data_IF_326411749833
#
_entry.id   IF_326411749833
#
_cell.length_a   1.000
_cell.length_b   1.000
_cell.length_c   1.000
_cell.angle_alpha   90.00
_cell.angle_beta   90.00
_cell.angle_gamma   90.00
#
_symmetry.space_group_name_H-M   'P 1'
#
loop_
_entity.id
_entity.type
_entity.pdbx_description
1 polymer ?
#
# COMPACT_ATOMS: atom_id res chain seq x y z
N UNK A 1 2.73 22.85 -7.56
CA UNK A 1 2.38 21.54 -8.49
C UNK A 1 2.98 21.04 -8.17
N UNK A 2 4.69 20.62 -7.78
CA UNK A 2 5.38 19.60 -7.17
C UNK A 2 4.84 19.04 -5.87
N UNK A 3 4.36 19.85 -5.33
CA UNK A 3 3.65 19.38 -3.86
C UNK A 3 2.43 18.91 -3.61
N UNK A 4 1.81 18.82 -5.12
CA UNK A 4 0.07 18.34 -5.00
C UNK A 4 0.09 17.02 -5.01
N UNK A 5 1.49 15.94 -5.21
CA UNK A 5 1.45 14.99 -5.43
C UNK A 5 2.66 14.10 -4.27
N UNK A 6 2.16 12.90 -3.44
CA UNK A 6 3.41 12.44 -2.75
C UNK A 6 4.89 12.27 -3.70
N UNK A 7 6.09 11.95 -3.13
CA UNK A 7 6.93 11.58 -3.15
C UNK A 7 7.43 10.68 -4.39
N UNK A 8 6.37 9.08 -3.73
CA UNK A 8 6.24 7.76 -4.15
C UNK A 8 5.44 7.99 -5.77
N UNK A 9 4.62 8.92 -5.62
CA UNK A 9 3.71 9.21 -6.56
C UNK A 9 4.49 9.80 -7.45
N UNK A 10 5.75 10.59 -7.82
CA UNK A 10 6.02 11.44 -8.50
C UNK A 10 7.40 10.60 -8.87
N UNK A 11 8.03 9.50 -8.04
CA UNK A 11 8.83 8.35 -8.48
C UNK A 11 8.16 7.62 -9.33
N UNK A 12 6.93 6.91 -9.30
CA UNK A 12 6.33 6.06 -10.16
C UNK A 12 6.21 6.94 -11.25
N UNK A 13 5.39 8.62 -11.69
CA UNK A 13 5.19 9.19 -12.94
C UNK A 13 6.58 9.38 -13.73
N UNK A 14 7.90 9.21 -12.80
CA UNK A 14 9.22 9.59 -13.60
C UNK A 14 9.37 8.74 -14.43
N UNK A 15 8.84 7.45 -14.42
CA UNK A 15 8.59 5.99 -15.20
C UNK A 15 8.06 6.39 -16.59
N UNK A 16 6.82 7.06 -16.43
CA UNK A 16 5.76 7.40 -17.59
C UNK A 16 6.59 8.72 -18.17
N UNK A 17 7.17 9.63 -17.73
CA UNK A 17 7.65 10.65 -17.97
C UNK A 17 8.70 10.25 -19.48
N UNK A 18 9.94 9.47 -18.44
CA UNK A 18 11.53 8.88 -19.30
C UNK A 18 10.42 8.08 -21.02
N UNK A 19 9.19 7.54 -20.99
CA UNK A 19 8.77 6.39 -21.75
C UNK A 19 8.03 7.41 -23.04
N UNK A 20 7.42 8.50 -21.84
CA UNK A 20 6.34 9.72 -23.13
C UNK A 20 7.39 10.34 -23.91
N UNK A 21 8.29 10.75 -22.91
CA UNK A 21 10.05 11.33 -23.97
C UNK A 21 9.95 10.93 -24.99
N UNK A 22 11.00 9.20 -24.55
CA UNK A 22 11.48 8.26 -25.84
C UNK A 22 10.46 8.27 -26.98
N UNK A 23 9.03 8.16 -26.86
CA UNK A 23 7.91 8.30 -27.63
C UNK A 23 7.56 9.33 -28.39
N UNK A 24 7.63 10.55 -28.03
CA UNK A 24 7.65 11.72 -28.57
C UNK A 24 9.18 12.04 -29.38
N UNK A 25 10.19 11.53 -28.97
CA UNK A 25 11.17 11.78 -30.02
C UNK A 25 10.96 10.85 -31.10
N UNK A 26 10.72 9.79 -30.97
CA UNK A 26 10.55 9.02 -32.20
C UNK A 26 9.24 8.76 -33.24
N UNK A 27 8.51 10.07 -32.28
CA UNK A 27 7.31 10.00 -33.07
C UNK A 27 7.22 11.58 -34.05
N UNK A 28 8.36 12.57 -33.34
CA UNK A 28 8.55 13.47 -33.76
C UNK A 28 7.33 14.73 -33.12
N UNK A 29 6.61 14.57 -32.01
CA UNK A 29 5.61 15.12 -31.30
C UNK A 29 6.36 16.06 -30.24
N UNK A 30 6.14 17.08 -30.28
CA UNK A 30 6.07 18.28 -28.81
C UNK A 30 5.74 17.50 -27.68
N UNK A 31 6.69 17.44 -26.56
CA UNK A 31 6.15 16.47 -25.33
C UNK A 31 5.53 16.81 -24.64
N UNK A 32 5.40 18.37 -24.39
CA UNK A 32 4.70 19.52 -23.63
C UNK A 32 3.34 19.72 -24.02
N UNK A 33 3.01 19.60 -25.62
CA UNK A 33 2.11 20.26 -26.71
C UNK A 33 0.94 19.14 -26.99
N UNK A 34 1.35 17.67 -26.75
CA UNK A 34 1.19 16.75 -27.49
C UNK A 34 -1.01 17.07 -27.36
N UNK A 35 -1.27 16.57 -28.80
CA UNK A 35 -2.32 16.31 -28.26
C UNK A 35 -3.23 14.92 -28.53
N UNK A 36 -4.49 14.78 -27.96
CA UNK A 36 -4.87 13.55 -27.29
C UNK A 36 -5.09 12.51 -28.34
N UNK A 37 -4.40 12.57 -29.63
CA UNK A 37 -4.02 11.53 -30.46
C UNK A 37 -2.77 10.92 -29.85
N UNK A 38 -1.89 11.59 -29.97
CA UNK A 38 -0.14 11.56 -29.15
C UNK A 38 -0.60 10.49 -27.96
N UNK A 39 -1.86 11.03 -27.45
CA UNK A 39 -1.78 10.60 -25.87
C UNK A 39 -2.10 8.83 -25.78
N UNK A 40 -3.55 8.99 -26.66
CA UNK A 40 -3.80 7.41 -27.31
C UNK A 40 -3.08 6.71 -28.09
N UNK A 41 -2.33 7.20 -28.82
CA UNK A 41 -1.06 6.50 -29.74
C UNK A 41 -0.12 5.65 -28.81
N UNK A 42 0.33 6.50 -27.66
CA UNK A 42 1.27 6.27 -26.49
C UNK A 42 0.60 5.18 -25.61
N UNK A 43 -0.81 5.44 -25.10
CA UNK A 43 -1.19 4.33 -23.98
C UNK A 43 -1.67 3.35 -25.52
N UNK A 44 -1.79 3.16 -26.37
CA UNK A 44 -2.15 1.74 -27.02
C UNK A 44 -0.66 1.09 -27.34
N UNK A 45 0.34 1.77 -28.10
CA UNK A 45 1.61 1.20 -27.65
C UNK A 45 2.10 0.65 -26.35
N UNK A 46 1.75 1.23 -25.33
CA UNK A 46 2.02 0.51 -23.91
C UNK A 46 1.35 -0.87 -24.00
N UNK A 47 0.20 -0.74 -24.28
CA UNK A 47 -0.54 -1.72 -24.06
C UNK A 47 -0.27 -2.83 -25.08
N UNK A 48 -0.03 -2.60 -25.97
CA UNK A 48 0.86 -3.78 -26.96
C UNK A 48 2.05 -4.06 -26.69
N UNK A 49 2.84 -3.38 -25.57
CA UNK A 49 4.03 -3.84 -24.79
C UNK A 49 3.93 -4.42 -23.57
N UNK A 50 2.59 -5.27 -23.58
CA UNK A 50 1.85 -6.15 -22.49
C UNK A 50 1.88 -4.48 -21.15
N UNK A 51 1.21 -3.65 -20.85
CA UNK A 51 1.16 -2.99 -19.89
C UNK A 51 -0.40 -3.11 -19.52
N UNK A 52 -0.58 -3.48 -17.92
CA UNK A 52 -1.84 -3.73 -17.27
C UNK A 52 -2.73 -2.75 -17.12
N UNK A 53 -3.72 -2.89 -17.32
CA UNK A 53 -4.79 -1.60 -16.46
C UNK A 53 -4.68 -0.47 -15.84
N UNK A 54 -3.68 -1.20 -14.60
CA UNK A 54 -2.95 -0.68 -13.82
C UNK A 54 -2.05 0.60 -14.11
N UNK A 55 -1.12 -0.14 -14.68
CA UNK A 55 -0.19 0.50 -15.14
C UNK A 55 -0.37 1.58 -16.65
N UNK A 56 -1.25 1.06 -17.44
CA UNK A 56 -1.86 2.63 -18.28
C UNK A 56 -2.39 3.85 -17.48
N UNK A 57 -3.41 3.16 -16.47
CA UNK A 57 -4.10 4.27 -15.31
C UNK A 57 -3.05 5.13 -14.93
N UNK A 58 -2.09 4.75 -14.67
CA UNK A 58 -0.85 5.58 -13.81
C UNK A 58 -0.28 6.23 -15.04
N UNK A 59 0.09 5.82 -16.00
CA UNK A 59 0.43 6.84 -17.46
C UNK A 59 -0.66 7.34 -17.87
N UNK A 60 -1.96 7.39 -17.71
CA UNK A 60 -3.01 8.14 -17.88
C UNK A 60 -2.90 9.36 -17.06
N UNK A 61 -2.72 8.79 -15.33
CA UNK A 61 -2.40 10.11 -14.54
C UNK A 61 -1.44 11.15 -14.31
N UNK A 62 -0.10 10.27 -14.65
CA UNK A 62 1.04 11.56 -15.28
C UNK A 62 1.33 12.13 -16.53
N UNK A 63 0.19 11.83 -17.27
CA UNK A 63 0.36 12.75 -18.54
C UNK A 63 -0.91 13.66 -18.39
N UNK A 64 -2.16 13.49 -17.58
CA UNK A 64 -2.33 14.19 -17.04
C UNK A 64 -2.04 15.61 -16.52
N UNK A 65 -1.02 15.17 -15.28
CA UNK A 65 -0.47 16.49 -14.70
C UNK A 65 0.57 16.98 -15.29
N UNK A 66 1.37 16.48 -16.59
CA UNK A 66 1.85 17.27 -17.45
C UNK A 66 1.42 18.35 -18.21
N UNK A 67 0.45 17.81 -19.54
CA UNK A 67 -0.27 18.03 -20.53
C UNK A 67 -0.86 19.00 -19.79
N UNK A 68 -2.04 18.72 -18.52
CA UNK A 68 -3.19 19.50 -18.47
C UNK A 68 -4.57 18.49 -17.56
N UNK A 69 -5.49 18.89 -16.64
CA UNK A 69 -6.10 17.70 -16.54
C UNK A 69 -7.53 17.39 -17.49
N UNK A 70 -7.66 17.82 -18.92
CA UNK A 70 -8.64 17.59 -19.71
C UNK A 70 -8.21 16.28 -20.41
N UNK A 71 -7.10 16.33 -20.56
CA UNK A 71 -6.62 14.95 -21.20
C UNK A 71 -6.94 13.45 -21.02
N UNK A 72 -6.63 13.48 -19.44
CA UNK A 72 -7.06 12.84 -18.91
C UNK A 72 -8.64 12.04 -18.46
N UNK A 73 -9.52 13.50 -18.62
CA UNK A 73 -10.82 12.93 -18.13
C UNK A 73 -11.13 12.93 -19.76
N UNK A 74 -11.01 12.81 -20.81
CA UNK A 74 -11.68 13.31 -22.11
C UNK A 74 -12.35 11.12 -22.03
N UNK A 75 -13.04 11.30 -22.94
CA UNK A 75 -14.36 9.94 -23.39
C UNK A 75 -13.31 8.58 -23.50
N UNK A 76 -12.58 8.94 -24.97
CA UNK A 76 -11.25 8.77 -25.49
C UNK A 76 -11.02 7.57 -24.71
N UNK A 77 -10.38 8.37 -23.45
CA UNK A 77 -9.19 7.66 -22.93
C UNK A 77 -9.63 6.52 -22.08
N UNK A 78 -10.86 6.91 -21.63
CA UNK A 78 -11.55 6.25 -20.76
C UNK A 78 -12.21 5.24 -21.24
N UNK A 79 -12.45 5.01 -22.60
CA UNK A 79 -13.31 3.86 -23.12
C UNK A 79 -11.99 3.29 -23.49
N UNK A 80 -10.69 3.28 -24.29
CA UNK A 80 -9.49 3.04 -24.23
C UNK A 80 -8.56 2.15 -23.28
N UNK A 81 -9.00 2.59 -21.76
CA UNK A 81 -8.07 1.67 -20.67
C UNK A 81 -9.71 0.84 -20.59
N UNK A 82 -11.20 1.20 -20.12
CA UNK A 82 -12.21 -0.05 -20.11
C UNK A 82 -12.18 -0.93 -21.45
N UNK A 83 -11.41 -0.85 -22.42
CA UNK A 83 -10.94 -2.10 -23.63
C UNK A 83 -9.91 -2.37 -22.86
N UNK A 84 -8.82 -1.97 -22.44
CA UNK A 84 -7.48 -2.17 -21.75
C UNK A 84 -8.10 -3.23 -20.84
N UNK A 85 -8.68 -3.13 -19.89
CA UNK A 85 -9.36 -3.92 -19.02
C UNK A 85 -9.95 -4.75 -19.54
N UNK A 86 -11.13 -4.62 -20.43
CA UNK A 86 -11.81 -6.08 -20.54
C UNK A 86 -10.95 -6.91 -21.55
N UNK A 87 -10.13 -6.36 -22.57
CA UNK A 87 -9.27 -7.46 -23.25
C UNK A 87 -8.12 -7.87 -22.78
N UNK A 88 -7.58 -7.62 -21.20
CA UNK A 88 -7.00 -8.19 -20.32
C UNK A 88 -7.24 -7.94 -19.30
N UNK A 89 -8.30 -8.09 -18.33
CA UNK A 89 -8.50 -8.37 -16.69
C UNK A 89 -7.70 -8.52 -15.61
N UNK A 90 -7.47 -7.40 -14.81
CA UNK A 90 -6.48 -7.82 -13.92
C UNK A 90 -7.33 -8.22 -13.14
N UNK A 91 -7.37 -9.76 -12.87
CA UNK A 91 -7.39 -10.22 -11.85
C UNK A 91 -6.96 -10.10 -10.09
N UNK A 92 -8.07 -10.22 -9.13
CA UNK A 92 -7.42 -9.96 -7.80
C UNK A 92 -6.49 -10.78 -7.69
N UNK A 93 -5.08 -10.27 -6.97
CA UNK A 93 -4.34 -10.49 -6.67
C UNK A 93 -4.46 -11.95 -5.66
N UNK A 94 -5.79 -12.22 -4.87
CA UNK A 94 -6.07 -12.80 -4.26
C UNK A 94 -7.61 -13.30 -3.98
N UNK A 95 -7.55 -14.89 -4.49
CA UNK A 95 -8.83 -15.28 -5.16
C UNK A 95 -10.29 -15.60 -3.73
N UNK A 96 -9.26 -15.75 -2.56
CA UNK A 96 -9.82 -15.82 -0.63
C UNK A 96 -8.86 -15.15 -0.02
N UNK A 97 -9.81 -14.35 0.78
CA UNK A 97 -8.98 -13.62 2.10
C UNK A 97 -8.79 -15.03 2.97
N UNK A 98 -7.86 -14.86 4.02
CA UNK A 98 -7.22 -15.60 4.54
C UNK A 98 -8.30 -15.58 6.25
N UNK A 99 -8.35 -16.56 7.26
CA UNK A 99 -9.04 -16.97 8.15
C UNK A 99 -8.57 -15.98 9.54
N UNK A 100 -9.17 -15.15 9.52
CA UNK A 100 -7.99 -14.44 10.89
C UNK A 100 -8.19 -15.04 11.85
N UNK A 101 -9.49 -16.46 12.23
CA UNK A 101 -9.54 -17.05 13.43
C UNK A 101 -8.58 -17.51 13.88
N UNK A 102 -7.89 -18.93 12.81
CA UNK A 102 -6.57 -19.75 12.85
C UNK A 102 -5.13 -18.78 13.39
N UNK A 103 -5.14 -17.47 13.34
CA UNK A 103 -4.14 -16.42 13.82
C UNK A 103 -4.37 -16.23 15.32
N UNK A 104 -5.51 -15.85 15.65
CA UNK A 104 -6.37 -15.69 16.78
C UNK A 104 -6.14 -16.77 17.78
N UNK A 105 -6.84 -17.85 17.13
CA UNK A 105 -6.19 -19.07 18.20
C UNK A 105 -5.05 -19.44 18.31
N UNK A 106 -3.75 -18.95 17.15
CA UNK A 106 -2.06 -19.40 17.54
C UNK A 106 -1.83 -18.30 18.75
N UNK A 107 -2.51 -17.25 18.49
CA UNK A 107 -2.30 -16.15 19.74
C UNK A 107 -2.68 -16.67 21.15
N UNK A 108 -3.91 -17.34 21.01
CA UNK A 108 -4.87 -17.49 22.52
C UNK A 108 -3.78 -18.16 23.13
N UNK A 109 -2.75 -19.49 22.69
CA UNK A 109 -1.59 -19.63 23.36
C UNK A 109 -0.55 -19.23 23.98
N UNK A 110 -0.75 -17.63 23.72
CA UNK A 110 0.56 -17.19 24.33
C UNK A 110 -0.07 -16.65 25.51
N UNK A 111 -0.61 -17.49 26.39
CA UNK A 111 -0.98 -16.99 27.89
C UNK A 111 -0.35 -17.28 28.75
N UNK A 112 0.25 -16.98 29.95
CA UNK A 112 -0.34 -15.83 30.38
C UNK A 112 1.16 -14.50 29.87
N UNK A 113 0.47 -13.49 29.72
CA UNK A 113 1.37 -12.21 29.01
C UNK A 113 2.72 -11.77 30.15
N UNK A 114 2.98 -12.42 31.36
CA UNK A 114 3.92 -12.39 32.31
C UNK A 114 5.19 -12.68 31.75
N UNK A 115 4.74 -14.22 31.21
CA UNK A 115 6.26 -14.84 30.94
C UNK A 115 6.76 -14.87 29.68
N UNK A 116 5.94 -14.23 28.50
CA UNK A 116 6.38 -13.65 27.15
C UNK A 116 7.43 -12.89 27.01
N UNK A 117 8.42 -13.19 26.67
CA UNK A 117 9.80 -12.49 25.74
C UNK A 117 9.13 -11.08 25.44
N UNK A 118 9.78 -10.11 25.16
CA UNK A 118 9.38 -9.20 24.64
C UNK A 118 8.99 -8.87 23.47
N UNK A 119 9.88 -10.06 22.65
CA UNK A 119 9.61 -10.26 20.99
C UNK A 119 8.30 -10.90 20.97
N UNK A 120 8.04 -12.02 21.83
CA UNK A 120 6.67 -12.10 21.64
C UNK A 120 5.22 -11.28 22.30
N UNK A 121 5.24 -10.69 23.09
CA UNK A 121 4.46 -9.16 23.14
C UNK A 121 4.40 -8.23 22.22
N UNK A 122 5.39 -8.07 21.81
CA UNK A 122 5.28 -7.30 20.79
C UNK A 122 4.67 -8.04 19.22
N UNK A 123 5.17 -9.06 18.99
CA UNK A 123 4.04 -9.80 17.63
C UNK A 123 2.56 -9.84 18.07
N UNK A 124 2.65 -10.34 19.06
CA UNK A 124 1.07 -10.45 19.55
C UNK A 124 0.32 -9.21 19.63
N UNK A 125 1.12 -7.56 19.98
CA UNK A 125 0.33 -6.69 20.07
C UNK A 125 0.38 -6.21 18.50
N UNK A 126 1.08 -6.04 17.55
CA UNK A 126 0.95 -5.94 16.61
C UNK A 126 0.27 -6.52 15.72
N UNK A 127 -0.11 -7.74 15.99
CA UNK A 127 -1.15 -8.71 15.01
C UNK A 127 -2.32 -8.27 15.23
N UNK A 128 -3.05 -8.11 16.91
CA UNK A 128 -4.17 -8.15 17.22
C UNK A 128 -4.10 -6.41 16.57
N UNK A 129 -3.52 -5.73 17.12
CA UNK A 129 -3.90 -4.01 16.28
C UNK A 129 -3.73 -4.08 14.93
N UNK A 130 -3.26 -4.32 14.31
CA UNK A 130 -3.65 -4.60 12.51
C UNK A 130 -4.75 -5.58 12.18
N UNK A 131 -5.54 -6.37 13.01
CA UNK A 131 -7.00 -7.40 12.74
C UNK A 131 -7.94 -6.10 13.19
N UNK A 132 -7.87 -6.07 14.53
CA UNK A 132 -8.85 -5.10 14.96
C UNK A 132 -9.07 -3.47 14.50
N UNK A 133 -7.56 -3.04 14.13
CA UNK A 133 -7.87 -1.66 13.51
C UNK A 133 -8.08 -1.88 11.90
N UNK A 134 -7.79 -2.59 11.27
CA UNK A 134 -7.99 -3.19 9.59
C UNK A 134 -7.49 -2.05 9.28
N UNK A 135 -6.20 -1.01 9.43
CA UNK A 135 -5.38 0.29 8.70
C UNK A 135 -4.47 -0.45 7.92
N UNK A 136 -3.84 0.49 7.11
CA UNK A 136 -2.82 0.23 6.47
C UNK A 136 -1.36 0.37 7.55
N UNK A 137 -0.38 -0.73 7.23
CA UNK A 137 0.64 -1.10 8.13
C UNK A 137 1.32 0.58 8.06
N UNK A 138 1.37 1.61 6.66
CA UNK A 138 1.80 2.77 6.96
C UNK A 138 1.21 3.74 7.63
N UNK A 139 -0.08 3.36 8.40
CA UNK A 139 -1.09 4.11 9.22
C UNK A 139 -0.69 3.58 10.87
N UNK A 140 -0.17 2.40 10.69
CA UNK A 140 0.38 2.15 11.68
C UNK A 140 1.92 2.61 12.33
N UNK A 141 2.60 2.54 11.58
CA UNK A 141 4.14 3.21 11.67
C UNK A 141 3.55 4.52 11.94
N UNK A 142 2.70 5.31 11.85
CA UNK A 142 2.79 6.84 12.00
C UNK A 142 1.70 6.89 13.64
N UNK A 143 1.82 6.02 14.44
CA UNK A 143 1.30 6.19 15.76
C UNK A 143 2.31 7.12 17.04
N UNK A 144 1.98 7.61 17.22
CA UNK A 144 2.87 8.81 18.23
C UNK A 144 2.51 8.35 18.98
N UNK A 145 3.12 8.07 19.85
CA UNK A 145 3.30 8.06 21.87
C UNK A 145 2.27 8.92 22.46
N UNK A 146 2.45 9.93 21.97
CA UNK A 146 2.17 11.04 22.46
C UNK A 146 0.86 11.38 22.88
N UNK A 147 0.12 10.65 21.28
CA UNK A 147 -0.99 10.66 20.39
C UNK A 147 -2.09 10.03 21.25
N UNK A 148 -1.61 8.79 22.05
CA UNK A 148 -2.20 7.40 22.93
C UNK A 148 -2.93 8.33 23.93
N UNK A 149 -4.02 8.18 23.85
CA UNK A 149 -5.31 8.79 24.98
C UNK A 149 -6.10 6.85 25.73
N UNK A 150 -5.11 6.71 27.39
CA UNK A 150 -6.10 5.40 27.26
C UNK A 150 -7.17 6.00 28.78
N UNK A 151 -8.34 5.90 28.31
CA UNK A 151 -9.45 5.63 29.13
C UNK A 151 -10.09 4.24 29.77
N UNK A 152 -10.74 4.58 30.35
CA UNK A 152 -11.53 3.19 31.30
C UNK A 152 -12.48 2.45 29.97
N UNK A 153 -12.54 3.07 28.99
CA UNK A 153 -13.59 2.17 27.96
C UNK A 153 -12.23 1.76 26.67
N UNK A 154 -11.48 2.03 26.85
CA UNK A 154 -10.19 1.28 25.71
C UNK A 154 -8.76 2.38 25.76
N UNK A 155 -8.36 2.22 24.79
CA UNK A 155 -7.59 3.02 24.21
C UNK A 155 -7.75 4.03 22.90
N UNK A 156 -7.61 5.30 22.79
CA UNK A 156 -7.58 5.64 21.65
C UNK A 156 -6.27 6.34 21.43
N UNK A 157 -6.10 6.27 19.38
CA UNK A 157 -4.94 6.81 19.06
C UNK A 157 -5.29 7.78 18.03
N UNK A 158 -4.59 8.95 18.02
CA UNK A 158 -5.11 9.77 16.77
C UNK A 158 -3.93 9.70 15.96
N UNK A 159 -3.86 9.31 14.80
CA UNK A 159 -2.92 9.65 13.60
C UNK A 159 -2.91 11.13 13.00
N UNK A 160 -2.18 12.05 13.83
CA UNK A 160 -1.99 13.34 13.31
C UNK A 160 -1.71 13.46 11.95
N UNK A 161 -0.91 12.74 11.39
CA UNK A 161 0.17 12.81 10.25
C UNK A 161 -0.98 12.44 8.72
N UNK A 162 -0.74 13.24 7.66
CA UNK A 162 -1.34 12.97 6.46
C UNK A 162 -0.96 11.47 5.97
N UNK A 163 -2.02 10.96 6.04
CA UNK A 163 -2.36 9.35 5.40
C UNK A 163 -3.02 9.53 3.96
N UNK A 164 -2.71 8.74 2.54
CA UNK A 164 -3.34 8.59 1.64
C UNK A 164 -4.68 8.72 1.49
N UNK A 165 -5.56 8.45 2.65
CA UNK A 165 -6.62 8.76 2.66
C UNK A 165 -6.96 10.60 3.57
N UNK A 166 -6.26 11.14 4.24
CA UNK A 166 -6.49 12.47 4.53
C UNK A 166 -6.87 13.21 3.15
N UNK A 167 -8.15 14.13 3.52
CA UNK A 167 -8.26 15.27 2.14
C UNK A 167 -8.12 16.45 3.20
N UNK A 168 -8.38 17.50 2.17
CA UNK A 168 -8.90 19.23 2.81
C UNK A 168 -10.49 18.63 3.50
N UNK A 169 -10.38 19.54 4.66
CA UNK A 169 -11.94 19.34 5.31
C UNK A 169 -11.91 17.87 5.95
N UNK A 170 -11.12 17.20 5.71
CA UNK A 170 -11.90 15.58 6.68
C UNK A 170 -10.95 15.27 7.90
N UNK A 171 -11.72 15.06 8.95
CA UNK A 171 -11.19 14.72 9.96
C UNK A 171 -9.56 13.65 9.70
N UNK A 172 -8.58 14.08 10.37
CA UNK A 172 -7.81 12.63 10.77
C UNK A 172 -8.32 11.58 11.52
N UNK A 173 -7.55 10.43 11.38
CA UNK A 173 -7.84 8.80 11.66
C UNK A 173 -8.17 8.90 13.41
N UNK A 174 -9.19 8.75 14.05
CA UNK A 174 -8.86 8.17 15.29
C UNK A 174 -9.09 6.33 15.78
N UNK A 175 -7.85 5.69 16.04
CA UNK A 175 -8.05 4.50 15.95
C UNK A 175 -8.86 4.51 18.13
N UNK A 176 -9.75 3.48 17.76
CA UNK A 176 -10.34 2.95 18.83
C UNK A 176 -10.41 1.76 19.54
N UNK A 177 -9.39 1.05 19.81
CA UNK A 177 -8.97 -0.19 20.80
C UNK A 177 -9.84 -0.71 22.19
N UNK A 178 -11.35 -1.01 22.03
CA UNK A 178 -11.81 -1.24 23.57
C UNK A 178 -11.15 -2.41 24.15
N UNK A 179 -11.95 -2.49 25.54
CA UNK A 179 -10.84 -3.29 26.12
C UNK A 179 -11.87 -4.39 26.32
N UNK A 180 -11.19 -5.87 25.51
CA UNK A 180 -11.54 -6.87 25.52
C UNK A 180 -11.95 -8.03 26.74
N UNK A 181 -13.12 -7.99 27.61
CA UNK A 181 -13.25 -8.85 28.62
C UNK A 181 -13.48 -10.33 28.43
N UNK A 182 -14.19 -10.77 27.69
CA UNK A 182 -14.92 -12.07 27.23
C UNK A 182 -13.61 -12.76 27.14
N UNK A 183 -12.43 -12.19 26.34
CA UNK A 183 -11.18 -13.73 26.53
C UNK A 183 -9.65 -12.66 26.67
N UNK A 184 -9.54 -13.19 28.46
CA UNK A 184 -8.08 -12.33 28.29
C UNK A 184 -6.94 -12.86 27.72
N UNK A 185 -7.00 -14.09 27.06
CA UNK A 185 -6.24 -14.78 26.16
C UNK A 185 -5.63 -13.60 24.76
N UNK A 186 -7.03 -13.14 24.55
CA UNK A 186 -6.84 -12.22 23.50
C UNK A 186 -6.91 -10.70 23.40
N UNK A 187 -6.89 -10.52 24.74
CA UNK A 187 -7.10 -8.86 24.71
C UNK A 187 -5.83 -8.33 24.88
N UNK A 188 -5.82 -7.15 23.96
CA UNK A 188 -4.63 -6.21 23.48
C UNK A 188 -3.79 -5.48 24.25
N UNK A 189 -5.13 -5.38 25.60
CA UNK A 189 -4.83 -4.20 26.30
C UNK A 189 -4.48 -4.55 28.08
N UNK A 190 -4.48 -6.52 27.90
CA UNK A 190 -4.43 -7.37 29.03
C UNK A 190 -3.01 -6.66 29.68
N UNK A 191 -2.28 -6.09 29.15
CA UNK A 191 -0.35 -5.79 29.60
C UNK A 191 -0.97 -4.62 30.11
N UNK A 192 -0.23 -3.93 31.50
CA UNK A 192 -0.15 -3.06 32.11
C UNK A 192 0.81 -1.44 31.03
N UNK A 193 -0.21 -0.62 30.89
CA UNK A 193 -0.30 0.63 30.40
C UNK A 193 0.91 1.01 30.31
N UNK A 194 2.00 1.06 30.94
CA UNK A 194 3.40 1.28 31.13
C UNK A 194 4.48 0.41 29.99
N UNK A 195 4.10 -1.01 29.73
CA UNK A 195 3.97 -1.76 29.22
C UNK A 195 4.11 -1.71 27.79
N UNK A 196 2.74 -1.23 27.57
CA UNK A 196 1.89 -1.08 26.03
C UNK A 196 2.78 0.30 25.44
N UNK A 197 2.76 0.97 25.55
CA UNK A 197 4.20 2.57 25.56
C UNK A 197 5.06 2.17 24.86
N UNK A 198 6.03 1.05 25.72
CA UNK A 198 7.17 1.10 25.39
C UNK A 198 6.76 -0.07 24.34
N UNK A 199 5.91 -1.08 24.29
CA UNK A 199 5.85 -1.99 23.06
C UNK A 199 5.22 -1.56 21.98
N UNK A 200 4.69 -0.43 21.96
CA UNK A 200 4.68 0.32 20.61
C UNK A 200 5.60 0.95 20.07
N UNK A 201 7.02 1.64 20.98
CA UNK A 201 8.16 2.15 20.60
C UNK A 201 8.64 0.84 19.83
N UNK A 202 9.03 -0.69 20.85
CA UNK A 202 9.50 -1.47 20.16
C UNK A 202 9.14 -1.99 18.40
N UNK A 203 7.61 -1.76 18.27
CA UNK A 203 6.94 -2.27 17.26
C UNK A 203 7.17 -1.41 16.12
N UNK A 204 7.26 0.30 16.61
CA UNK A 204 7.81 1.33 15.40
C UNK A 204 9.13 1.33 15.03
N UNK A 205 9.89 1.10 15.69
CA UNK A 205 11.67 0.55 15.91
C UNK A 205 11.72 -0.61 14.79
N UNK A 206 10.86 -1.87 15.57
CA UNK A 206 10.63 -2.82 13.99
C UNK A 206 10.15 -2.63 12.46
N UNK A 207 9.18 -1.96 12.77
CA UNK A 207 8.84 -1.48 11.62
C UNK A 207 9.72 -0.99 10.20
N UNK A 208 10.36 0.82 11.47
CA UNK A 208 11.55 0.98 10.79
C UNK A 208 12.84 0.48 10.14
N UNK A 209 13.06 -0.88 11.15
CA UNK A 209 13.95 -1.61 10.88
C UNK A 209 13.45 -3.22 9.41
N UNK A 210 12.03 -3.30 9.56
CA UNK A 210 11.61 -4.27 8.68
C UNK A 210 11.54 -3.24 7.57
N UNK A 211 10.63 -1.79 7.29
CA UNK A 211 10.89 -1.32 6.25
C UNK A 211 12.76 -1.19 5.36
N UNK A 212 13.64 -0.87 5.94
CA UNK A 212 14.64 -1.27 5.67
C UNK A 212 15.17 -1.93 4.92
N UNK A 213 14.71 -3.59 5.36
CA UNK A 213 14.88 -4.96 4.73
C UNK A 213 13.77 -5.53 4.23
N UNK A 214 12.57 -4.74 4.03
CA UNK A 214 11.54 -5.32 2.90
C UNK A 214 11.90 -4.23 1.52
N UNK A 215 12.51 -3.31 1.71
CA UNK A 215 12.97 -2.56 0.57
C UNK A 215 14.01 -3.72 -0.26
N UNK A 216 14.81 -3.83 1.04
CA UNK A 216 15.85 -5.10 -0.41
C UNK A 216 15.56 -5.92 -0.35
N UNK A 217 14.70 -7.09 0.06
CA UNK A 217 14.03 -8.12 0.09
C UNK A 217 12.81 -7.71 -1.28
N UNK A 218 12.11 -6.94 -1.29
CA UNK A 218 11.05 -6.86 -2.87
C UNK A 218 12.07 -6.44 -3.59
N UNK A 219 13.01 -6.09 -3.51
CA UNK A 219 14.20 -5.83 -4.74
C UNK A 219 14.83 -6.78 -5.22
N UNK A 220 15.29 -8.15 -3.65
CA UNK A 220 15.63 -9.07 -4.28
C UNK A 220 14.35 -10.08 -4.61
N UNK A 221 13.62 -9.99 -4.37
CA UNK A 221 12.31 -10.93 -4.66
C UNK A 221 11.92 -10.56 -6.11
N UNK A 222 11.56 -9.49 -6.34
CA UNK A 222 11.35 -9.22 -7.54
C UNK A 222 12.86 -9.23 -8.78
N UNK A 223 13.96 -9.46 -8.49
CA UNK A 223 14.69 -10.07 -9.49
C UNK A 223 14.83 -11.59 -9.52
N UNK A 224 14.51 -12.23 -8.09
CA UNK A 224 14.42 -13.68 -8.20
C UNK A 224 13.08 -14.16 -8.59
N UNK A 225 11.97 -13.38 -8.91
CA UNK A 225 10.74 -13.84 -9.49
C UNK A 225 11.01 -13.88 -11.19
N UNK A 226 12.11 -12.77 -12.02
CA UNK A 226 12.35 -12.45 -12.72
C UNK A 226 13.62 -13.28 -13.29
N UNK A 227 14.16 -14.39 -12.59
CA UNK A 227 15.20 -14.84 -12.88
C UNK A 227 14.70 -16.52 -12.85
N UNK A 228 13.63 -16.55 -12.33
CA UNK A 228 12.67 -18.04 -12.50
C UNK A 228 11.91 -17.97 -13.39
N UNK A 229 11.69 -16.94 -14.23
CA UNK A 229 10.67 -17.09 -15.33
C UNK A 229 11.63 -17.53 -16.63
N UNK A 230 12.20 -18.19 -16.64
CA UNK A 230 13.44 -18.48 -17.47
C UNK A 230 13.51 -20.28 -17.80
N UNK A 231 12.88 -20.91 -17.19
CA UNK A 231 12.64 -22.41 -17.22
C UNK A 231 11.45 -22.53 -17.98
N UNK A 232 11.53 -22.82 -19.21
CA UNK A 232 10.65 -23.53 -20.13
C UNK A 232 10.38 -24.98 -19.90
N UNK A 233 9.11 -24.91 -19.40
CA UNK A 233 8.15 -26.47 -19.47
C UNK A 233 8.14 -26.77 -21.02
N UNK A 234 8.68 -27.79 -21.49
CA UNK A 234 8.66 -28.86 -22.47
C UNK A 234 7.92 -30.03 -22.05
N UNK A 235 6.98 -30.60 -22.61
CA UNK A 235 6.08 -31.61 -23.06
C UNK A 235 4.66 -30.51 -23.39
N UNK A 236 4.11 -31.69 -24.38
CA UNK A 236 3.78 -32.30 -25.04
C UNK A 236 3.45 -33.55 -25.12
N UNK A 237 1.96 -33.41 -25.71
CA UNK A 237 0.71 -34.55 -25.94
C UNK A 237 -0.29 -34.46 -24.64
#
# INVERSE_FOLDING_TARGET
MLASISKNTATQYNVTYKLWWDFCKLKKFQPYQANLTAVLSFLTEQFNKGASYGTLNSHRSALSLLLGNEIGSQDQVKRLLKGAYKLRPTAPKYTSTWDPQVVLDYISNWFPNTDLSLQQITKKLTILLAICTRHRVQTLSLIKLRNIKIDHNGVKILISDIIKTSAPGRNQPLLILPYFDQNKNICLLATPTLRFKNLIMYFLFFLLSLFCHIVQTIRVCVKLINSANNIKYVFSN
#
